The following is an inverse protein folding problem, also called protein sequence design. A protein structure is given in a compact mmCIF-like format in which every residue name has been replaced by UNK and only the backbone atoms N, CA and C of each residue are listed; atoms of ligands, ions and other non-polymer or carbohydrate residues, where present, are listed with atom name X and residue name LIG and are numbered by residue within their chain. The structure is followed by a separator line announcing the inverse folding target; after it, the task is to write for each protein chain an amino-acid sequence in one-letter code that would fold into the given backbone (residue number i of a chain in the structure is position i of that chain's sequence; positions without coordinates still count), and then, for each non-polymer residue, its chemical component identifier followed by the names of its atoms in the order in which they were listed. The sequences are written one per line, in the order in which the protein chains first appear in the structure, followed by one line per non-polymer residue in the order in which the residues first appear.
data_IF_512256650913
#
_entry.id   IF_512256650913
#
_cell.length_a   1.000
_cell.length_b   1.000
_cell.length_c   1.000
_cell.angle_alpha   90.00
_cell.angle_beta   90.00
_cell.angle_gamma   90.00
#
_symmetry.space_group_name_H-M   'P 1'
#
loop_
_entity.id
_entity.type
_entity.pdbx_description
1 polymer ?
#
# COMPACT_ATOMS: atom_id res chain seq x y z
N UNK A 1 29.27 5.16 34.47
CA UNK A 1 28.07 6.06 34.45
C UNK A 1 27.40 6.79 33.70
N UNK A 2 28.18 7.82 33.13
CA UNK A 2 27.61 8.50 31.77
C UNK A 2 27.20 8.20 30.30
N UNK A 3 27.90 7.33 30.40
CA UNK A 3 28.01 6.63 28.93
C UNK A 3 26.63 5.88 29.04
N UNK A 4 26.47 5.33 29.82
CA UNK A 4 25.13 3.91 29.50
C UNK A 4 23.70 5.58 29.58
N UNK A 5 23.51 6.25 29.78
CA UNK A 5 22.79 7.59 30.01
C UNK A 5 23.15 8.12 28.22
N UNK A 6 24.31 8.50 27.78
CA UNK A 6 24.29 8.97 26.70
C UNK A 6 24.00 7.71 25.43
N UNK A 7 24.20 6.84 25.63
CA UNK A 7 23.88 5.58 24.96
C UNK A 7 22.09 5.30 24.89
N UNK A 8 21.62 5.06 26.06
CA UNK A 8 20.14 5.58 25.94
C UNK A 8 19.26 6.28 25.56
N UNK A 9 20.02 7.77 25.63
CA UNK A 9 19.79 8.94 24.84
C UNK A 9 19.19 8.51 23.43
N UNK A 10 20.86 8.03 22.91
CA UNK A 10 20.61 7.81 21.68
C UNK A 10 19.65 6.93 20.74
N UNK A 11 19.43 5.86 21.30
CA UNK A 11 18.46 4.66 21.00
C UNK A 11 17.20 5.35 21.12
N UNK A 12 16.76 6.45 22.03
CA UNK A 12 15.56 6.44 22.26
C UNK A 12 15.16 7.44 21.11
N UNK A 13 16.53 8.29 20.49
CA UNK A 13 15.86 9.17 19.64
C UNK A 13 15.98 8.70 18.55
N UNK A 14 17.03 7.66 18.12
CA UNK A 14 16.61 6.45 17.06
C UNK A 14 15.18 6.24 16.63
N UNK A 15 14.40 5.74 17.82
CA UNK A 15 13.15 5.24 17.89
C UNK A 15 12.43 6.42 17.44
N UNK A 16 11.75 7.37 18.11
CA UNK A 16 11.51 8.38 17.56
C UNK A 16 11.64 9.58 16.42
N UNK A 17 12.95 8.74 15.52
CA UNK A 17 13.18 9.13 14.20
C UNK A 17 12.66 8.31 13.11
N UNK A 18 12.01 7.00 13.57
CA UNK A 18 11.88 5.90 12.90
C UNK A 18 11.05 6.36 11.71
N UNK A 19 10.74 5.75 10.76
CA UNK A 19 9.66 6.15 9.88
C UNK A 19 8.46 5.68 10.08
N UNK A 20 7.69 6.12 9.32
CA UNK A 20 5.78 5.02 9.66
C UNK A 20 6.17 3.87 9.48
N UNK A 21 5.61 3.04 10.18
CA UNK A 21 6.10 1.50 9.51
C UNK A 21 5.36 1.00 8.14
N UNK A 22 6.02 0.57 7.53
CA UNK A 22 5.53 0.06 6.08
C UNK A 22 4.90 -1.69 6.15
N UNK A 23 4.22 -1.99 6.27
CA UNK A 23 3.52 -3.09 6.03
C UNK A 23 3.93 -4.08 5.00
N UNK A 24 4.28 -5.49 5.08
CA UNK A 24 4.76 -6.47 4.25
C UNK A 24 3.65 -7.17 3.79
N UNK A 25 3.08 -7.81 2.82
CA UNK A 25 1.68 -8.31 2.96
C UNK A 25 1.85 -9.29 1.66
N UNK A 26 1.27 -10.81 1.52
CA UNK A 26 0.95 -11.62 0.13
C UNK A 26 -0.16 -10.83 -0.41
N UNK A 27 -0.42 -11.13 -1.82
CA UNK A 27 -1.67 -10.75 -2.20
C UNK A 27 -2.35 -12.32 -3.02
N UNK A 28 -3.69 -12.41 -1.79
CA UNK A 28 -4.18 -13.29 -2.32
C UNK A 28 -5.08 -13.49 -3.12
N UNK A 29 -5.67 -12.26 -3.84
CA UNK A 29 -6.80 -12.14 -4.77
C UNK A 29 -6.92 -10.57 -4.81
N UNK A 30 -6.88 -10.17 -6.30
CA UNK A 30 -7.87 -8.86 -6.72
C UNK A 30 -9.40 -9.16 -6.78
N UNK A 31 -9.91 -8.18 -5.73
CA UNK A 31 -11.33 -8.40 -5.86
C UNK A 31 -12.29 -7.45 -7.01
N UNK A 32 -11.47 -6.39 -7.04
CA UNK A 32 -11.68 -5.28 -8.53
C UNK A 32 -10.89 -4.47 -8.88
N UNK A 33 -11.17 -3.52 -9.03
CA UNK A 33 -10.16 -2.73 -9.96
C UNK A 33 -9.58 -1.61 -8.57
N UNK A 34 -10.44 -1.55 -7.52
CA UNK A 34 -9.81 -0.63 -6.62
C UNK A 34 -9.64 -1.77 -5.27
N UNK A 35 -9.77 -3.12 -4.94
CA UNK A 35 -9.90 -4.00 -4.15
C UNK A 35 -8.91 -5.12 -4.09
N UNK A 36 -8.47 -5.31 -3.33
CA UNK A 36 -7.16 -6.73 -3.11
C UNK A 36 -7.53 -7.24 -1.21
N UNK A 37 -7.15 -8.42 -1.74
CA UNK A 37 -7.28 -9.15 -0.44
C UNK A 37 -5.71 -9.71 -0.09
N UNK A 38 -5.09 -9.18 1.40
CA UNK A 38 -3.74 -9.53 1.27
C UNK A 38 -3.63 -10.56 2.57
N UNK A 39 -2.49 -10.90 2.60
CA UNK A 39 -2.28 -11.20 4.00
C UNK A 39 -0.83 -11.29 4.65
N UNK A 40 -1.13 -10.96 5.56
CA UNK A 40 0.35 -10.97 6.36
C UNK A 40 0.60 -12.26 7.96
N UNK A 41 1.14 -12.80 7.79
CA UNK A 41 1.24 -13.79 9.33
C UNK A 41 -0.03 -15.01 8.99
N UNK A 42 -1.26 -14.85 10.01
CA UNK A 42 -2.68 -15.52 9.83
C UNK A 42 -3.97 -14.89 9.72
N UNK A 43 -2.96 -13.91 9.16
CA UNK A 43 -4.41 -12.28 9.29
C UNK A 43 -4.46 -12.44 7.66
N UNK A 44 -5.62 -11.83 7.42
CA UNK A 44 -6.38 -11.62 6.01
C UNK A 44 -7.02 -10.28 5.90
N UNK A 45 -6.65 -8.83 5.22
CA UNK A 45 -6.91 -8.03 5.09
C UNK A 45 -7.72 -7.47 3.94
N UNK A 46 -8.81 -6.68 3.85
CA UNK A 46 -9.27 -6.17 2.41
C UNK A 46 -8.52 -4.77 2.54
N UNK A 47 -7.66 -4.62 1.35
CA UNK A 47 -7.85 -3.61 1.41
C UNK A 47 -7.53 -2.75 -0.08
N UNK A 48 -8.32 -1.39 0.27
CA UNK A 48 -8.52 -0.24 -0.88
C UNK A 48 -7.39 0.32 -1.44
N UNK A 49 -7.22 0.45 -2.62
CA UNK A 49 -6.21 1.37 -3.00
C UNK A 49 -6.74 2.96 -2.82
N UNK A 50 -5.50 3.63 -1.97
CA UNK A 50 -5.86 4.82 -2.07
C UNK A 50 -5.56 5.82 -3.05
N UNK A 51 -6.39 6.81 -2.53
CA UNK A 51 -6.30 8.08 -3.70
C UNK A 51 -6.44 7.50 -5.57
N UNK A 52 -7.61 6.70 -5.90
CA UNK A 52 -8.14 5.94 -6.69
C UNK A 52 -9.27 6.32 -6.79
N UNK A 53 -9.42 6.46 -8.30
CA UNK A 53 -10.93 6.51 -8.86
C UNK A 53 -11.12 5.96 -10.12
N UNK A 54 -11.51 4.93 -10.43
CA UNK A 54 -11.99 4.12 -11.52
C UNK A 54 -13.15 4.04 -12.13
N UNK A 55 -13.55 4.43 -13.40
CA UNK A 55 -15.08 4.87 -14.09
C UNK A 55 -15.76 3.13 -14.34
N UNK A 56 -16.82 2.79 -14.45
CA UNK A 56 -17.48 1.77 -14.49
C UNK A 56 -17.17 0.78 -15.85
N UNK A 57 -16.84 1.87 -16.86
CA UNK A 57 -16.02 1.78 -18.44
C UNK A 57 -15.02 0.93 -18.17
N UNK A 58 -14.01 1.34 -17.48
CA UNK A 58 -12.25 0.48 -16.81
C UNK A 58 -12.48 -0.58 -16.35
N UNK A 59 -13.59 -0.53 -15.40
CA UNK A 59 -13.72 -1.66 -14.20
C UNK A 59 -12.88 -2.92 -14.76
N UNK A 60 -13.53 -3.37 -16.15
CA UNK A 60 -12.56 -5.26 -16.17
C UNK A 60 -11.09 -4.36 -16.63
N UNK A 61 -10.95 -3.62 -17.43
CA UNK A 61 -9.82 -3.77 -17.95
C UNK A 61 -8.73 -3.05 -16.43
N UNK A 62 -9.27 -2.39 -15.93
CA UNK A 62 -8.58 -1.97 -14.48
C UNK A 62 -7.57 -3.48 -13.85
N UNK A 63 -8.81 -3.93 -13.61
CA UNK A 63 -8.99 -5.30 -12.59
C UNK A 63 -7.83 -6.23 -13.70
N UNK A 64 -8.25 -6.24 -14.87
CA UNK A 64 -7.00 -7.39 -15.44
C UNK A 64 -5.67 -6.71 -15.55
N UNK A 65 -5.59 -5.26 -15.49
CA UNK A 65 -4.30 -4.59 -15.21
C UNK A 65 -3.86 -5.19 -13.99
N UNK A 66 -4.75 -4.56 -13.24
CA UNK A 66 -3.92 -5.58 -11.54
C UNK A 66 -3.82 -6.95 -11.40
N UNK A 67 -4.25 -7.70 -11.73
CA UNK A 67 -3.92 -9.09 -11.94
C UNK A 67 -2.72 -9.75 -12.30
N UNK A 68 -2.35 -8.63 -13.54
CA UNK A 68 -1.10 -8.85 -14.39
C UNK A 68 0.25 -8.35 -13.27
N UNK A 69 -0.29 -7.18 -12.32
CA UNK A 69 0.53 -6.71 -11.81
C UNK A 69 0.95 -7.53 -10.61
N UNK A 70 -0.04 -7.98 -9.76
CA UNK A 70 0.21 -8.84 -8.70
C UNK A 70 -0.67 -9.90 -8.85
N UNK A 71 0.07 -10.92 -9.51
CA UNK A 71 0.08 -12.47 -9.09
C UNK A 71 -0.48 -13.08 -8.10
N UNK A 72 -1.18 -13.97 -8.05
CA UNK A 72 -1.24 -14.89 -6.48
C UNK A 72 0.27 -15.15 -5.65
N UNK A 73 0.15 -14.41 -4.48
CA UNK A 73 1.52 -14.30 -3.58
C UNK A 73 2.46 -13.57 -3.97
N UNK A 74 2.06 -12.31 -4.69
CA UNK A 74 2.97 -10.92 -5.20
C UNK A 74 2.99 -10.54 -3.62
N UNK A 75 4.20 -10.55 -3.55
CA UNK A 75 4.69 -9.56 -1.80
C UNK A 75 5.02 -8.05 -2.45
N UNK A 76 3.91 -7.41 -1.76
CA UNK A 76 3.67 -6.16 -2.05
C UNK A 76 4.02 -5.24 -0.29
N UNK A 77 4.09 -3.94 -0.57
CA UNK A 77 4.21 -3.06 0.84
C UNK A 77 2.88 -1.91 0.66
N UNK A 78 2.51 -2.16 1.68
CA UNK A 78 1.15 -1.12 2.08
C UNK A 78 1.48 0.05 2.98
N UNK A 79 1.49 0.99 2.85
CA UNK A 79 1.18 2.33 3.27
C UNK A 79 -0.03 2.84 3.81
N UNK A 80 -0.64 2.05 5.50
CA UNK A 80 -1.62 2.77 5.60
C UNK A 80 -2.29 3.85 5.51
N UNK A 81 -3.38 4.82 5.31
CA UNK A 81 -3.95 5.66 5.63
C UNK A 81 -5.12 5.99 5.99
N UNK A 82 -5.76 4.96 6.51
CA UNK A 82 -6.66 5.05 7.22
C UNK A 82 -8.00 3.37 7.15
N UNK A 83 -8.79 3.08 8.01
CA UNK A 83 -9.78 2.18 7.97
C UNK A 83 -10.89 3.01 8.02
N UNK A 84 -11.83 1.54 7.01
CA UNK A 84 -13.41 2.19 7.38
C UNK A 84 -14.18 1.10 7.21
N UNK A 85 -15.00 0.60 8.18
CA UNK A 85 -15.62 -0.53 7.71
C UNK A 85 -14.95 -1.51 7.64
N UNK A 86 -14.22 -2.10 8.85
CA UNK A 86 -13.42 -3.14 8.06
C UNK A 86 -12.26 -2.82 6.95
N UNK A 87 -12.09 -2.53 6.20
CA UNK A 87 -11.27 -2.16 4.86
C UNK A 87 -10.33 -1.13 5.11
N UNK A 88 -8.90 -1.82 4.93
CA UNK A 88 -7.84 -0.90 5.09
C UNK A 88 -7.88 0.16 3.57
N UNK A 89 -7.31 1.31 3.84
CA UNK A 89 -7.30 2.26 2.49
C UNK A 89 -5.45 2.61 2.59
N UNK A 90 -5.04 2.17 1.54
CA UNK A 90 -3.55 2.16 1.69
C UNK A 90 -3.35 2.13 0.67
N UNK A 91 -1.74 3.20 0.29
CA UNK A 91 -1.17 3.04 -0.84
C UNK A 91 -0.41 1.75 -0.70
N UNK A 92 -0.24 0.96 -2.19
CA UNK A 92 0.53 -0.35 -2.55
C UNK A 92 0.85 -0.10 -3.45
N UNK A 93 2.81 -0.72 -3.31
CA UNK A 93 3.45 -1.08 -4.16
C UNK A 93 3.88 -2.68 -4.36
N UNK A 94 4.84 -3.31 -5.48
CA UNK A 94 4.74 -4.21 -5.44
C UNK A 94 6.68 -4.28 -4.92
N UNK A 95 6.55 -4.92 -4.20
CA UNK A 95 8.50 -5.44 -3.56
C UNK A 95 9.51 -5.44 -4.77
N UNK A 96 10.14 -4.14 -4.44
CA UNK A 96 11.09 -4.00 -5.50
C UNK A 96 11.06 -2.98 -6.41
N UNK A 97 9.35 -2.30 -6.59
CA UNK A 97 9.22 -1.27 -7.18
C UNK A 97 9.05 -0.22 -6.38
N UNK A 98 9.37 0.81 -7.09
CA UNK A 98 9.01 2.36 -6.32
C UNK A 98 7.35 2.77 -7.29
N UNK A 99 6.55 1.98 -7.86
CA UNK A 99 5.38 2.40 -8.27
C UNK A 99 4.41 2.34 -7.61
N UNK A 100 3.62 2.91 -7.29
CA UNK A 100 2.56 3.10 -6.31
C UNK A 100 1.30 2.55 -7.24
N UNK A 101 0.32 1.89 -7.23
CA UNK A 101 -0.70 1.41 -7.82
C UNK A 101 -1.29 2.27 -8.67
N UNK A 102 -1.74 2.80 -7.66
CA UNK A 102 -3.16 4.02 -7.74
C UNK A 102 -2.38 4.59 -8.88
N UNK A 103 -1.06 5.33 -8.79
CA UNK A 103 -0.31 5.70 -10.18
C UNK A 103 -0.22 4.94 -11.21
N UNK A 104 0.17 4.06 -11.51
CA UNK A 104 0.20 2.81 -12.04
C UNK A 104 -1.08 2.62 -13.13
N UNK A 105 -2.72 2.36 -12.62
CA UNK A 105 -3.18 2.44 -13.07
C UNK A 105 -3.94 3.71 -13.96
N UNK A 106 -3.41 4.71 -13.10
CA UNK A 106 -3.44 6.31 -13.78
C UNK A 106 -2.70 6.38 -14.95
N UNK A 107 -1.57 6.16 -14.85
CA UNK A 107 -0.67 6.07 -15.77
C UNK A 107 -0.85 5.52 -17.22
N UNK A 108 -1.38 4.36 -16.72
CA UNK A 108 -2.21 3.48 -17.83
C UNK A 108 -3.18 4.01 -18.77
N UNK A 109 -4.05 5.14 -17.82
CA UNK A 109 -5.34 5.44 -18.34
C UNK A 109 -6.58 4.68 -18.03
N UNK A 110 -6.34 3.80 -17.25
CA UNK A 110 -7.63 2.91 -16.18
C UNK A 110 -8.20 3.59 -14.96
N UNK A 111 -7.72 4.92 -14.64
CA UNK A 111 -7.71 5.47 -13.15
C UNK A 111 -7.36 6.86 -13.44
N UNK A 112 -7.91 7.37 -12.11
CA UNK A 112 -7.26 9.09 -12.13
C UNK A 112 -7.13 8.77 -10.45
N UNK A 113 -6.18 9.53 -10.07
CA UNK A 113 -5.61 10.18 -9.21
C UNK A 113 -6.21 11.18 -8.41
N UNK A 114 -7.05 10.99 -7.00
CA UNK A 114 -8.15 11.61 -6.72
C UNK A 114 -7.31 12.69 -5.33
N UNK A 115 -6.42 12.42 -4.95
CA UNK A 115 -5.62 12.99 -3.75
C UNK A 115 -4.54 13.89 -4.58
N UNK A 116 -4.68 15.01 -3.61
CA UNK A 116 -3.77 16.14 -4.04
C UNK A 116 -2.26 15.13 -4.34
N UNK A 117 -1.84 14.99 -5.24
CA UNK A 117 -0.55 14.77 -5.38
C UNK A 117 0.54 15.49 -4.67
N UNK A 118 0.96 15.25 -3.20
CA UNK A 118 2.06 16.18 -2.82
C UNK A 118 3.04 15.12 -3.70
N UNK A 119 3.45 15.73 -4.47
CA UNK A 119 4.74 15.05 -5.29
C UNK A 119 5.64 15.06 -3.98
N UNK A 120 5.89 14.09 -3.47
CA UNK A 120 7.00 14.03 -2.55
C UNK A 120 7.95 13.51 -3.20
#
# INVERSE_FOLDING_TARGET
MRRIQVVLLSLLLVLLLSPLPVMAAEVLRVSSSSLLQVGDHNRTYTVRLACLEVDSSNELEAMAWLKSELPRRRRVNLRPEGASDGVLLARVSSIGSDVDLSAGLANAGLGRLTCDSAPS
#
